data_IF_660247798259
#
_entry.id   IF_660247798259
#
_cell.length_a   1.000
_cell.length_b   1.000
_cell.length_c   1.000
_cell.angle_alpha   90.00
_cell.angle_beta   90.00
_cell.angle_gamma   90.00
#
_symmetry.space_group_name_H-M   'P 1'
#
loop_
_entity.id
_entity.type
_entity.pdbx_description
1 polymer ?
#
# COMPACT_ATOMS: atom_id res chain seq x y z
N UNK A 1 -2.85 23.96 10.65
CA UNK A 1 -2.51 22.62 10.10
C UNK A 1 -3.61 21.75 10.65
N UNK A 2 -4.49 21.40 10.12
CA UNK A 2 -5.20 19.92 10.63
C UNK A 2 -4.58 18.79 11.18
N UNK A 3 -4.57 19.31 12.68
CA UNK A 3 -4.01 17.74 13.17
C UNK A 3 -4.93 16.26 13.36
N UNK A 4 -4.40 15.61 12.63
CA UNK A 4 -4.94 14.15 12.28
C UNK A 4 -4.76 13.96 13.85
N UNK A 5 -5.90 13.33 14.25
CA UNK A 5 -5.05 12.26 15.54
C UNK A 5 -4.89 11.06 15.19
N UNK A 6 -3.64 10.74 16.11
CA UNK A 6 -2.92 9.70 15.78
C UNK A 6 -2.95 8.23 15.37
N UNK A 7 -4.31 7.76 16.07
CA UNK A 7 -4.56 6.62 15.71
C UNK A 7 -5.37 6.25 14.33
N UNK A 8 -6.12 7.72 13.65
CA UNK A 8 -6.33 7.60 13.01
C UNK A 8 -5.43 7.42 11.30
N UNK A 9 -3.86 8.57 11.78
CA UNK A 9 -2.98 8.36 11.22
C UNK A 9 -2.13 6.65 10.93
N UNK A 10 -1.93 6.03 11.90
CA UNK A 10 -1.80 5.17 11.88
C UNK A 10 -2.42 3.79 11.45
N UNK A 11 -3.90 3.84 11.69
CA UNK A 11 -4.79 2.93 10.76
C UNK A 11 -4.62 3.11 9.03
N UNK A 12 -4.60 4.42 8.81
CA UNK A 12 -4.29 5.13 7.11
C UNK A 12 -2.89 4.35 6.58
N UNK A 13 -1.67 4.30 7.67
CA UNK A 13 -0.67 3.73 7.34
C UNK A 13 -0.71 2.10 7.18
N UNK A 14 -1.52 1.70 8.58
CA UNK A 14 -1.58 0.52 8.51
C UNK A 14 -1.55 -0.53 7.44
N UNK A 15 -3.41 -0.03 6.92
CA UNK A 15 -4.18 -0.39 5.61
C UNK A 15 -3.49 -0.41 4.43
N UNK A 16 -2.66 0.29 4.49
CA UNK A 16 -1.45 0.92 2.95
C UNK A 16 -0.28 0.30 2.62
N UNK A 17 0.17 -0.17 4.12
CA UNK A 17 1.75 -1.02 3.97
C UNK A 17 1.30 -2.03 4.50
N UNK A 18 0.20 -3.13 4.88
CA UNK A 18 -0.05 -4.46 5.19
C UNK A 18 -1.43 -4.65 4.57
N UNK A 19 -1.81 -5.67 3.20
CA UNK A 19 -2.49 -6.25 2.86
C UNK A 19 -2.35 -7.34 3.77
N UNK A 20 -3.79 -7.36 4.27
CA UNK A 20 -3.99 -8.65 5.33
C UNK A 20 -4.45 -9.85 4.20
N UNK A 21 -4.49 -9.66 2.83
CA UNK A 21 -4.86 -10.88 1.95
C UNK A 21 -3.12 -11.28 1.53
N UNK A 22 -2.29 -10.01 1.42
CA UNK A 22 -0.99 -10.60 1.25
C UNK A 22 -0.31 -11.78 2.09
N UNK A 23 -0.48 -11.49 3.60
CA UNK A 23 0.20 -12.50 4.76
C UNK A 23 -0.73 -13.84 4.16
N UNK A 24 -2.27 -13.84 4.19
CA UNK A 24 -3.01 -15.23 4.05
C UNK A 24 -2.71 -15.66 2.95
N UNK A 25 -2.25 -15.38 1.69
CA UNK A 25 -1.50 -15.83 0.31
C UNK A 25 -0.51 -16.43 0.58
N UNK A 26 0.47 -15.81 1.35
CA UNK A 26 1.82 -16.13 1.38
C UNK A 26 1.57 -17.12 2.38
N UNK A 27 1.09 -17.31 3.24
CA UNK A 27 1.38 -18.52 4.42
C UNK A 27 0.72 -19.65 3.68
N UNK A 28 -0.38 -19.31 3.05
CA UNK A 28 -0.79 -20.74 2.31
C UNK A 28 0.11 -21.28 1.22
N UNK A 29 0.84 -20.65 0.47
CA UNK A 29 1.57 -21.03 -0.55
C UNK A 29 3.21 -21.24 -0.08
N UNK A 30 3.57 -20.84 1.21
CA UNK A 30 5.31 -21.14 1.71
C UNK A 30 4.68 -21.73 3.29
N UNK A 31 3.57 -21.94 3.84
CA UNK A 31 3.38 -22.81 5.10
C UNK A 31 3.88 -21.66 6.54
N UNK A 32 4.37 -22.39 6.99
CA UNK A 32 4.79 -22.25 8.79
C UNK A 32 6.34 -21.32 8.50
N UNK A 33 7.52 -21.30 7.41
CA UNK A 33 9.02 -20.52 7.34
C UNK A 33 7.84 -18.86 7.15
N UNK A 34 7.34 -18.62 6.30
CA UNK A 34 6.59 -17.48 5.85
C UNK A 34 6.82 -16.50 7.77
N UNK A 35 6.04 -16.92 8.10
CA UNK A 35 6.18 -16.05 9.63
C UNK A 35 7.90 -16.05 9.98
N UNK A 36 8.72 -16.51 9.53
CA UNK A 36 10.48 -16.08 10.60
C UNK A 36 10.43 -15.18 9.14
N UNK A 37 10.11 -15.38 7.72
CA UNK A 37 10.43 -13.99 6.73
C UNK A 37 9.95 -13.00 7.03
N UNK A 38 8.15 -12.77 7.48
CA UNK A 38 8.23 -11.66 7.98
C UNK A 38 8.62 -11.29 8.79
N UNK A 39 8.83 -11.50 10.14
CA UNK A 39 9.55 -11.09 11.49
C UNK A 39 11.01 -10.18 11.28
N UNK A 40 11.80 -10.66 10.13
CA UNK A 40 12.90 -10.50 9.59
C UNK A 40 13.03 -9.19 8.90
N UNK A 41 11.86 -9.21 7.81
CA UNK A 41 11.65 -7.88 7.08
C UNK A 41 11.04 -6.78 7.68
N UNK A 42 10.21 -7.27 8.89
CA UNK A 42 9.07 -6.36 9.95
C UNK A 42 10.51 -5.71 10.23
N UNK A 43 11.47 -6.11 10.75
CA UNK A 43 12.61 -5.50 11.79
C UNK A 43 13.60 -4.78 10.85
N UNK A 44 14.34 -5.58 9.59
CA UNK A 44 15.34 -5.23 8.87
C UNK A 44 15.30 -4.59 7.67
N UNK A 45 13.75 -4.41 7.66
CA UNK A 45 13.30 -3.24 5.76
C UNK A 45 12.09 -2.35 6.64
N UNK A 46 11.28 -2.86 7.48
CA UNK A 46 9.93 -1.79 7.61
C UNK A 46 10.41 -0.33 8.71
N UNK A 47 11.36 -1.21 9.38
CA UNK A 47 11.71 -0.68 10.44
C UNK A 47 12.06 1.00 10.47
N UNK A 48 13.43 0.24 9.62
CA UNK A 48 14.86 1.35 9.31
C UNK A 48 13.52 2.17 8.03
N UNK A 49 13.24 1.78 6.84
CA UNK A 49 12.33 2.57 6.11
C UNK A 49 11.58 3.46 6.33
N UNK A 50 10.59 3.15 7.81
CA UNK A 50 9.84 3.89 8.07
C UNK A 50 10.48 5.11 8.83
N UNK A 51 11.26 4.95 9.58
CA UNK A 51 12.38 5.80 9.69
C UNK A 51 13.23 6.93 8.82
N UNK A 52 13.43 6.63 7.99
CA UNK A 52 14.02 7.66 7.12
C UNK A 52 12.75 8.36 6.29
N UNK A 53 11.38 7.50 6.06
CA UNK A 53 10.50 8.44 5.50
C UNK A 53 9.75 9.28 6.35
N UNK A 54 9.75 9.22 7.90
CA UNK A 54 9.53 10.26 9.55
C UNK A 54 10.38 11.05 9.15
N UNK A 55 11.97 10.86 9.06
CA UNK A 55 12.95 12.48 8.52
C UNK A 55 12.75 13.18 7.69
N UNK A 56 12.35 12.69 6.52
CA UNK A 56 12.34 12.74 5.02
C UNK A 56 10.70 14.37 5.21
N UNK A 57 9.82 13.46 6.34
CA UNK A 57 8.22 13.73 5.90
C UNK A 57 8.48 15.24 6.75
N UNK A 58 9.23 14.95 8.09
CA UNK A 58 9.47 16.06 9.27
C UNK A 58 10.21 17.34 8.29
N UNK A 59 11.00 17.08 7.38
CA UNK A 59 11.78 18.10 6.85
C UNK A 59 11.25 18.62 5.85
N UNK A 60 10.34 17.98 4.98
CA UNK A 60 9.50 18.83 3.68
C UNK A 60 8.07 19.18 4.64
N UNK A 61 8.53 19.49 5.84
CA UNK A 61 6.72 19.53 6.25
C UNK A 61 5.67 20.39 5.26
N UNK A 62 6.27 21.20 4.57
CA UNK A 62 5.52 22.68 3.60
C UNK A 62 4.91 22.05 2.17
N UNK A 63 5.83 20.63 1.68
CA UNK A 63 5.75 20.25 0.28
C UNK A 63 4.67 19.21 0.15
N UNK A 64 3.45 18.99 -0.24
CA UNK A 64 2.39 18.79 -0.47
C UNK A 64 2.80 17.43 -1.32
N UNK A 65 4.02 17.37 -2.25
CA UNK A 65 3.85 16.32 -3.16
C UNK A 65 4.62 15.28 -2.89
N UNK A 66 4.65 14.66 -1.40
CA UNK A 66 5.65 13.68 -1.09
C UNK A 66 6.46 13.45 -1.56
N UNK A 67 6.80 12.26 -1.66
CA UNK A 67 8.54 11.72 -2.12
C UNK A 67 9.15 12.12 -3.31
N UNK A 68 7.90 12.75 -4.54
CA UNK A 68 8.82 13.07 -5.57
C UNK A 68 9.39 14.51 -5.11
N UNK A 69 8.62 15.27 -4.63
CA UNK A 69 8.93 16.45 -3.75
C UNK A 69 10.09 16.51 -3.12
N UNK A 70 10.42 15.23 -2.38
CA UNK A 70 11.52 15.28 -0.97
C UNK A 70 12.81 15.21 -2.23
N UNK A 71 12.47 14.15 -2.97
CA UNK A 71 13.73 13.78 -4.19
C UNK A 71 14.03 15.11 -5.17
N UNK A 72 12.73 15.53 -5.52
CA UNK A 72 13.15 17.05 -6.04
C UNK A 72 14.39 18.27 -5.09
N UNK A 73 13.69 18.23 -3.94
CA UNK A 73 14.58 19.09 -2.92
C UNK A 73 16.17 18.57 -2.56
N UNK A 74 16.25 17.33 -3.31
CA UNK A 74 17.59 16.48 -2.49
C UNK A 74 18.24 16.49 -3.72
N UNK A 75 18.14 16.22 -4.88
CA UNK A 75 18.91 15.67 -5.70
C UNK A 75 18.40 16.16 -7.26
N UNK A 76 17.48 16.91 -7.37
CA UNK A 76 17.04 17.69 -8.35
C UNK A 76 15.90 17.05 -9.38
N UNK A 77 15.54 18.05 -10.22
CA UNK A 77 13.95 17.79 -11.17
C UNK A 77 13.79 16.63 -12.06
N UNK A 78 15.19 16.07 -12.31
CA UNK A 78 15.05 14.79 -12.93
C UNK A 78 14.76 13.57 -12.35
N UNK A 79 15.07 13.39 -11.08
CA UNK A 79 15.12 12.73 -10.24
C UNK A 79 13.74 12.48 -9.36
N UNK A 80 12.95 13.64 -9.53
CA UNK A 80 11.94 14.21 -9.07
C UNK A 80 11.21 13.47 -10.14
N UNK A 81 11.01 13.76 -11.18
CA UNK A 81 10.30 13.15 -12.46
C UNK A 81 9.96 11.70 -12.02
N UNK A 82 11.41 11.06 -12.36
CA UNK A 82 11.81 9.73 -12.37
C UNK A 82 11.05 8.91 -11.17
N UNK A 83 11.07 9.62 -9.96
CA UNK A 83 10.32 9.08 -8.69
C UNK A 83 8.90 9.30 -8.82
N UNK A 84 8.17 9.96 -9.43
CA UNK A 84 7.13 10.66 -9.82
C UNK A 84 6.27 9.01 -10.66
N UNK A 85 7.10 9.10 -11.39
CA UNK A 85 7.05 8.24 -13.25
C UNK A 85 7.21 6.71 -12.39
N UNK A 86 7.49 6.46 -11.55
CA UNK A 86 8.32 4.80 -10.90
C UNK A 86 6.79 4.50 -10.16
N UNK A 87 6.29 5.81 -9.39
CA UNK A 87 5.39 5.89 -8.68
C UNK A 87 3.99 5.01 -9.10
N UNK A 88 3.85 6.04 -10.44
CA UNK A 88 2.71 5.93 -11.14
C UNK A 88 2.79 4.67 -11.73
N UNK A 89 3.64 4.04 -12.42
CA UNK A 89 3.94 3.18 -13.56
C UNK A 89 4.29 1.46 -12.28
N UNK A 90 4.02 1.83 -10.73
CA UNK A 90 3.98 0.80 -9.90
C UNK A 90 2.50 0.67 -8.92
N UNK A 91 1.92 1.59 -9.76
CA UNK A 91 0.37 1.73 -9.18
C UNK A 91 -0.73 1.08 -9.98
N UNK A 92 -0.38 0.38 -11.41
CA UNK A 92 -0.88 0.04 -12.18
C UNK A 92 -1.17 -1.60 -12.22
N UNK A 93 0.12 -1.90 -11.92
CA UNK A 93 0.18 -3.76 -11.77
C UNK A 93 -0.63 -3.89 -10.51
N UNK A 94 -0.72 -3.15 -9.46
CA UNK A 94 -1.03 -3.01 -8.47
C UNK A 94 -2.98 -2.84 -8.55
N UNK A 95 -2.93 -2.07 -8.92
CA UNK A 95 -4.66 -1.78 -9.41
C UNK A 95 -5.21 -3.23 -10.00
N UNK A 96 -4.30 -3.50 -10.81
CA UNK A 96 -4.99 -4.42 -11.60
C UNK A 96 -4.93 -5.96 -11.14
N UNK A 97 -4.31 -6.10 -9.92
CA UNK A 97 -4.26 -7.29 -9.59
C UNK A 97 -5.13 -7.28 -8.10
N UNK A 98 -5.43 -6.04 -7.68
CA UNK A 98 -6.87 -5.85 -6.67
C UNK A 98 -8.17 -5.96 -7.46
N UNK A 99 -8.03 -5.27 -8.87
CA UNK A 99 -9.29 -5.97 -9.39
C UNK A 99 -9.17 -7.53 -9.58
N UNK A 100 -8.40 -8.51 -9.76
CA UNK A 100 -8.35 -9.63 -10.05
C UNK A 100 -9.04 -10.16 -9.37
N UNK A 101 -8.85 -9.97 -8.44
CA UNK A 101 -8.74 -10.69 -6.72
C UNK A 101 -10.35 -10.50 -6.54
N UNK A 102 -11.03 -9.45 -6.82
CA UNK A 102 -12.57 -9.30 -6.75
C UNK A 102 -13.38 -10.74 -7.49
N UNK A 103 -12.54 -10.24 -9.23
CA UNK A 103 -13.35 -10.99 -9.90
C UNK A 103 -13.45 -12.43 -9.79
N UNK A 104 -12.45 -12.72 -9.58
CA UNK A 104 -12.10 -14.49 -9.35
C UNK A 104 -12.88 -14.70 -8.10
N UNK A 105 -13.89 -13.98 -6.90
CA UNK A 105 -14.01 -13.95 -5.97
C UNK A 105 -15.43 -14.18 -6.46
N UNK A 106 -15.59 -12.93 -6.75
CA UNK A 106 -17.60 -13.12 -7.28
C UNK A 106 -17.90 -14.28 -8.11
N UNK A 107 -16.70 -14.53 -9.27
CA UNK A 107 -16.67 -15.46 -9.84
C UNK A 107 -17.50 -17.46 -9.27
N UNK A 108 -16.41 -17.19 -8.05
CA UNK A 108 -16.60 -18.43 -7.62
C UNK A 108 -17.57 -18.40 -6.58
N UNK A 109 -17.71 -17.43 -5.58
CA UNK A 109 -19.02 -17.25 -5.23
C UNK A 109 -20.25 -17.22 -5.99
N UNK A 110 -20.38 -16.99 -6.76
CA UNK A 110 -21.66 -17.62 -8.12
C UNK A 110 -21.67 -18.85 -8.37
N UNK A 111 -20.47 -19.45 -8.80
CA UNK A 111 -20.46 -20.78 -9.06
C UNK A 111 -20.54 -22.06 -8.47
N UNK A 112 -20.43 -21.96 -7.32
CA UNK A 112 -20.44 -22.76 -5.74
C UNK A 112 -19.24 -24.04 -5.87
N UNK A 113 -18.74 -23.73 -6.67
CA UNK A 113 -17.50 -25.27 -7.15
C UNK A 113 -16.15 -25.13 -5.90
N UNK A 114 -16.06 -23.98 -4.82
CA UNK A 114 -15.00 -23.94 -3.88
C UNK A 114 -14.98 -23.42 -2.47
N UNK A 115 -14.78 -24.34 -1.45
CA UNK A 115 -14.71 -23.62 -0.19
C UNK A 115 -14.33 -22.35 -0.70
N UNK A 116 -15.41 -21.47 -0.84
CA UNK A 116 -14.96 -19.44 -0.16
C UNK A 116 -14.48 -19.50 1.08
N UNK A 117 -13.33 -19.17 1.35
CA UNK A 117 -12.42 -18.64 2.37
C UNK A 117 -13.43 -17.54 2.74
N UNK A 118 -14.99 -17.61 2.86
CA UNK A 118 -15.79 -16.67 3.25
C UNK A 118 -15.12 -15.17 3.68
N UNK A 119 -14.24 -14.80 4.34
CA UNK A 119 -13.73 -13.42 5.22
C UNK A 119 -12.81 -12.77 4.13
N UNK A 120 -12.60 -13.08 3.14
CA UNK A 120 -11.58 -12.31 1.75
C UNK A 120 -12.57 -11.01 0.91
N UNK A 121 -14.14 -11.14 0.44
CA UNK A 121 -14.62 -10.22 0.11
C UNK A 121 -14.56 -8.86 0.30
N UNK A 122 -15.03 -8.60 1.56
CA UNK A 122 -15.17 -7.75 2.53
C UNK A 122 -13.92 -7.29 2.76
N UNK A 123 -12.83 -7.67 2.81
CA UNK A 123 -11.16 -7.23 3.14
C UNK A 123 -11.04 -7.03 1.77
N UNK A 124 -11.45 -7.58 0.56
CA UNK A 124 -10.39 -6.87 -1.01
C UNK A 124 -11.40 -5.44 -1.17
N UNK A 125 -12.90 -5.38 -1.11
CA UNK A 125 -13.69 -4.74 -1.23
C UNK A 125 -13.34 -3.14 -0.67
N UNK A 126 -12.85 -3.34 0.74
CA UNK A 126 -12.34 -2.57 1.59
C UNK A 126 -11.30 -1.75 1.10
N UNK A 127 -10.05 -2.78 0.58
CA UNK A 127 -8.71 -2.53 -0.12
C UNK A 127 -8.78 -2.04 -1.63
N UNK A 128 -9.67 -2.23 -2.28
CA UNK A 128 -9.93 -1.69 -3.43
C UNK A 128 -10.71 0.14 -3.64
N UNK A 129 -11.73 0.42 -2.20
CA UNK A 129 -12.14 1.26 -2.39
C UNK A 129 -11.33 2.24 -1.82
N UNK A 130 -10.60 1.82 -0.40
CA UNK A 130 -9.11 2.35 0.02
C UNK A 130 -8.44 3.02 -1.42
N UNK A 131 -8.01 2.10 -1.81
CA UNK A 131 -7.09 2.55 -2.79
C UNK A 131 -7.59 3.46 -4.02
N UNK A 132 -8.86 2.99 -4.45
CA UNK A 132 -9.64 3.92 -5.28
C UNK A 132 -9.68 5.75 -4.67
N UNK A 133 -10.59 5.57 -3.61
CA UNK A 133 -9.95 7.00 -2.70
C UNK A 133 -8.46 7.37 -2.70
N UNK A 134 -8.05 6.38 -2.66
CA UNK A 134 -6.59 7.21 -2.63
C UNK A 134 -5.96 7.64 -3.73
N UNK A 135 -6.37 7.10 -5.10
CA UNK A 135 -6.09 7.33 -6.25
C UNK A 135 -6.53 8.87 -6.66
N UNK A 136 -7.93 9.25 -6.44
CA UNK A 136 -8.91 10.08 -6.60
C UNK A 136 -8.80 11.22 -5.65
N UNK A 137 -8.17 11.06 -4.36
CA UNK A 137 -7.70 11.95 -3.49
C UNK A 137 -5.99 12.60 -4.13
N UNK A 138 -5.61 12.24 -4.43
CA UNK A 138 -4.45 12.27 -5.35
C UNK A 138 -4.16 13.28 -6.67
N UNK A 139 -5.33 12.95 -7.24
CA UNK A 139 -4.83 13.37 -8.35
C UNK A 139 -4.81 15.09 -8.97
N UNK A 140 -4.78 16.04 -7.64
CA UNK A 140 -4.63 17.48 -7.70
C UNK A 140 -3.23 17.45 -7.31
N UNK A 141 -2.42 16.55 -7.01
CA UNK A 141 -0.81 17.08 -6.41
C UNK A 141 0.77 16.60 -6.78
N UNK A 142 -0.20 16.47 -8.68
CA UNK A 142 0.92 16.30 -9.47
C UNK A 142 0.88 17.38 -10.57
#
# INVERSE_FOLDING_TARGET
MKTITWPILSLMALCTVIGLDDIMYNFQNQGMPVITSWIIMCLLYVTPYSLMVGQLGSTFDKEGGGLSSWVRGTDGEFLGYFTAWTYWAASIPYAVDSANEIIVDLVCNWNQRLPVQDSNIFICYINFCSIYYFHHCRTPLF
#
